data_IF_242581529034
#
_entry.id   IF_242581529034
#
_cell.length_a   1.000
_cell.length_b   1.000
_cell.length_c   1.000
_cell.angle_alpha   90.00
_cell.angle_beta   90.00
_cell.angle_gamma   90.00
#
_symmetry.space_group_name_H-M   'P 1'
#
loop_
_entity.id
_entity.type
_entity.pdbx_description
1 polymer ?
#
# COMPACT_ATOMS: atom_id res chain seq x y z
N UNK A 1 20.16 -54.88 6.96
CA UNK A 1 19.94 -53.76 6.08
C UNK A 1 18.50 -53.16 5.43
N UNK A 2 18.06 -54.53 5.08
CA UNK A 2 16.61 -54.91 4.41
C UNK A 2 15.53 -53.78 4.35
N UNK A 3 15.17 -54.16 6.07
CA UNK A 3 14.03 -53.51 6.47
C UNK A 3 13.91 -52.22 6.76
N UNK A 4 14.96 -51.51 6.70
CA UNK A 4 15.13 -50.14 7.88
C UNK A 4 13.98 -49.48 5.97
N UNK A 5 14.79 -49.27 5.08
CA UNK A 5 14.83 -48.79 3.50
C UNK A 5 13.12 -49.05 3.35
N UNK A 6 12.82 -50.12 3.71
CA UNK A 6 11.39 -50.36 2.77
C UNK A 6 10.51 -49.90 3.91
N UNK A 7 10.41 -49.58 5.05
CA UNK A 7 9.68 -48.55 5.60
C UNK A 7 9.67 -46.93 5.52
N UNK A 8 10.96 -46.42 5.33
CA UNK A 8 11.10 -45.05 4.75
C UNK A 8 10.51 -44.93 3.62
N UNK A 9 10.11 -45.78 2.46
CA UNK A 9 9.48 -45.89 1.69
C UNK A 9 8.28 -45.99 1.88
N UNK A 10 8.03 -46.64 2.24
CA UNK A 10 6.14 -46.96 3.06
C UNK A 10 5.73 -45.47 3.16
N UNK A 11 6.69 -44.93 3.90
CA UNK A 11 6.10 -43.54 4.94
C UNK A 11 6.11 -42.33 3.92
N UNK A 12 7.28 -42.41 2.69
CA UNK A 12 6.99 -41.56 1.86
C UNK A 12 5.89 -41.46 0.98
N UNK A 13 5.35 -42.59 0.44
CA UNK A 13 4.36 -42.85 -0.30
C UNK A 13 3.14 -41.92 0.59
N UNK A 14 3.18 -42.58 1.93
CA UNK A 14 1.76 -41.76 2.25
C UNK A 14 2.27 -40.22 2.68
N UNK A 15 2.96 -39.89 2.53
CA UNK A 15 2.99 -38.20 2.72
C UNK A 15 2.66 -37.22 1.48
N UNK A 16 3.26 -38.04 0.43
CA UNK A 16 2.87 -37.47 -1.32
C UNK A 16 1.19 -37.59 -1.54
N UNK A 17 0.50 -38.86 -1.00
CA UNK A 17 -0.69 -38.93 -0.91
C UNK A 17 -1.80 -37.58 -0.44
N UNK A 18 -0.94 -37.31 0.68
CA UNK A 18 -1.98 -36.24 1.45
C UNK A 18 -2.46 -34.77 1.26
N UNK A 19 -1.43 -34.66 -0.54
CA UNK A 19 -1.42 -33.18 -0.51
C UNK A 19 -2.75 -32.79 -2.22
N UNK A 20 -3.15 -34.18 -2.06
CA UNK A 20 -3.82 -34.34 -3.22
C UNK A 20 -5.59 -33.98 -3.33
N UNK A 21 -5.98 -33.48 -1.76
CA UNK A 21 -7.42 -33.50 -1.35
C UNK A 21 -7.07 -32.38 -1.17
N UNK A 22 -7.30 -30.83 -1.96
CA UNK A 22 -7.70 -29.11 -1.82
C UNK A 22 -9.30 -29.33 -2.50
N UNK A 23 -10.51 -29.45 -2.52
CA UNK A 23 -11.21 -28.65 -3.37
C UNK A 23 -10.82 -27.15 -4.18
N UNK A 24 -10.64 -27.44 -5.56
CA UNK A 24 -11.10 -26.17 -6.10
C UNK A 24 -12.25 -25.61 -6.25
N UNK A 25 -12.43 -24.60 -5.15
CA UNK A 25 -13.35 -23.52 -5.36
C UNK A 25 -13.20 -23.16 -6.51
N UNK A 26 -14.04 -22.33 -7.12
CA UNK A 26 -13.99 -21.58 -7.99
C UNK A 26 -13.80 -20.10 -7.26
N UNK A 27 -12.11 -19.21 -6.95
CA UNK A 27 -12.34 -17.89 -6.92
C UNK A 27 -13.16 -16.94 -7.33
N UNK A 28 -14.27 -17.23 -6.59
CA UNK A 28 -15.26 -15.85 -7.10
C UNK A 28 -14.78 -14.57 -6.80
N UNK A 29 -14.77 -13.73 -7.71
CA UNK A 29 -13.86 -12.41 -8.11
C UNK A 29 -14.34 -11.83 -6.62
N UNK A 30 -13.26 -11.80 -5.30
CA UNK A 30 -13.10 -10.81 -4.84
C UNK A 30 -12.63 -9.76 -4.83
N UNK A 31 -13.68 -9.22 -5.60
CA UNK A 31 -13.43 -7.66 -5.68
C UNK A 31 -14.70 -6.68 -5.00
N UNK A 32 -14.84 -7.85 -3.92
CA UNK A 32 -15.29 -6.99 -2.67
C UNK A 32 -14.60 -6.38 -1.40
N UNK A 33 -13.30 -7.07 -1.41
CA UNK A 33 -12.37 -5.88 -0.32
C UNK A 33 -11.64 -5.60 -0.61
N UNK A 34 -11.28 -4.71 -1.71
CA UNK A 34 -10.51 -3.41 -1.60
C UNK A 34 -10.81 -2.70 -1.81
N UNK A 35 -12.09 -2.01 -1.55
CA UNK A 35 -12.71 -1.01 -1.70
C UNK A 35 -12.69 0.01 -0.25
N UNK A 36 -12.54 -0.66 0.63
CA UNK A 36 -12.42 0.10 1.74
C UNK A 36 -11.14 -0.08 2.83
N UNK A 37 -10.02 0.07 2.07
CA UNK A 37 -8.79 0.02 3.20
C UNK A 37 -8.17 1.67 2.41
N UNK A 38 -7.87 2.21 3.91
CA UNK A 38 -7.50 3.66 4.19
C UNK A 38 -6.14 3.86 3.09
N UNK A 39 -5.99 3.86 2.41
CA UNK A 39 -4.49 4.01 1.45
C UNK A 39 -4.16 4.97 1.99
N UNK A 40 -4.55 6.09 2.77
CA UNK A 40 -4.13 6.97 3.53
C UNK A 40 -2.97 7.07 4.68
N UNK A 41 -3.97 6.10 5.60
CA UNK A 41 -3.25 5.63 6.88
C UNK A 41 -2.12 5.06 6.57
N UNK A 42 -2.67 4.00 5.39
CA UNK A 42 -1.11 3.26 4.96
C UNK A 42 0.18 3.70 4.81
N UNK A 43 0.13 4.71 4.14
CA UNK A 43 1.10 5.82 3.49
C UNK A 43 1.76 6.41 5.21
N UNK A 44 0.79 6.99 6.04
CA UNK A 44 1.08 7.36 7.32
C UNK A 44 2.12 6.13 8.40
N UNK A 45 1.63 5.34 8.18
CA UNK A 45 2.30 3.83 8.53
C UNK A 45 3.34 3.46 8.00
N UNK A 46 3.54 3.75 6.75
CA UNK A 46 5.14 2.91 6.10
C UNK A 46 6.14 4.28 6.26
N UNK A 47 5.55 5.53 6.19
CA UNK A 47 6.23 7.10 6.59
C UNK A 47 7.31 6.57 7.71
N UNK A 48 6.13 6.33 9.10
CA UNK A 48 6.59 6.37 10.40
C UNK A 48 7.51 5.37 10.62
N UNK A 49 7.43 4.35 10.08
CA UNK A 49 7.91 2.93 9.63
C UNK A 49 9.68 3.57 9.48
N UNK A 50 9.53 4.02 8.10
CA UNK A 50 10.50 4.30 7.39
C UNK A 50 11.39 5.46 8.46
N UNK A 51 11.31 6.21 8.74
CA UNK A 51 11.67 7.28 10.10
C UNK A 51 12.40 6.52 10.79
N UNK A 52 11.27 5.63 11.60
CA UNK A 52 12.15 4.70 12.77
C UNK A 52 13.70 3.80 12.06
N UNK A 53 13.20 3.55 11.15
CA UNK A 53 14.49 2.60 10.46
C UNK A 53 15.87 3.43 10.45
N UNK A 54 15.49 5.18 9.87
CA UNK A 54 16.77 6.24 9.81
C UNK A 54 17.39 6.33 10.91
N UNK A 55 15.80 6.39 11.92
CA UNK A 55 16.68 6.94 13.34
C UNK A 55 17.29 5.87 13.88
N UNK A 56 17.59 4.80 13.76
CA UNK A 56 17.85 3.48 14.13
C UNK A 56 19.39 3.58 13.80
N UNK A 57 19.34 3.74 12.10
CA UNK A 57 20.68 3.31 11.52
C UNK A 57 21.13 4.86 11.94
N UNK A 58 21.35 5.92 12.09
CA UNK A 58 21.86 7.22 12.65
C UNK A 58 22.45 6.89 14.15
N UNK A 59 21.51 6.27 14.87
CA UNK A 59 22.05 5.90 16.39
C UNK A 59 23.03 4.86 16.11
N UNK A 60 23.45 3.85 15.20
CA UNK A 60 24.15 3.08 14.85
C UNK A 60 25.75 3.61 14.19
N UNK A 61 25.26 4.62 13.07
CA UNK A 61 26.34 5.20 12.85
C UNK A 61 27.35 6.19 13.91
N UNK A 62 26.39 6.73 14.77
CA UNK A 62 26.83 7.61 15.55
C UNK A 62 27.62 6.55 16.66
N UNK A 63 27.39 5.38 17.27
CA UNK A 63 28.16 4.19 18.09
C UNK A 63 29.19 3.80 17.38
N UNK A 64 29.68 3.89 16.16
CA UNK A 64 30.60 3.87 15.13
C UNK A 64 31.62 4.75 15.39
N UNK A 65 31.01 5.87 15.70
CA UNK A 65 32.21 7.21 15.34
C UNK A 65 32.97 7.26 16.16
N UNK A 66 31.70 7.10 18.09
CA UNK A 66 32.14 7.43 18.79
C UNK A 66 33.73 6.03 19.30
N UNK A 67 33.31 5.27 18.25
CA UNK A 67 34.03 3.73 19.10
C UNK A 67 35.29 3.86 18.17
N UNK A 68 35.34 4.06 17.17
CA UNK A 68 36.68 4.38 16.60
C UNK A 68 37.39 5.45 17.14
N UNK A 69 37.07 6.29 17.51
CA UNK A 69 37.87 7.46 18.13
C UNK A 69 38.87 7.06 19.42
N UNK A 70 38.03 6.00 19.94
CA UNK A 70 38.56 5.32 21.29
C UNK A 70 39.57 4.04 21.16
N UNK A 71 39.39 3.13 20.52
CA UNK A 71 39.92 1.91 20.43
C UNK A 71 41.42 1.59 19.40
N UNK A 72 41.99 1.12 19.60
CA UNK A 72 42.53 0.82 18.30
C UNK A 72 41.89 -1.24 18.63
N UNK A 73 41.95 -1.67 17.16
CA UNK A 73 41.36 -2.54 17.19
C UNK A 73 42.27 -4.24 17.37
N UNK A 74 41.84 -4.77 17.74
CA UNK A 74 42.26 -6.42 17.76
C UNK A 74 40.74 -7.25 16.89
N UNK A 75 41.46 -8.45 16.87
CA UNK A 75 40.16 -9.20 15.80
C UNK A 75 38.51 -9.36 16.29
N UNK A 76 38.15 -9.49 17.44
CA UNK A 76 37.01 -8.70 17.99
C UNK A 76 36.53 -7.53 17.63
N UNK A 77 37.28 -7.25 17.71
CA UNK A 77 36.83 -5.18 17.61
C UNK A 77 36.40 -5.23 16.08
N UNK A 78 36.93 -5.82 15.33
CA UNK A 78 36.38 -5.70 13.77
C UNK A 78 35.32 -6.59 13.46
N UNK A 79 35.21 -8.17 14.35
CA UNK A 79 33.88 -8.19 14.15
C UNK A 79 32.65 -7.75 14.82
N UNK A 80 33.07 -6.82 15.75
CA UNK A 80 31.83 -6.12 15.97
C UNK A 80 31.54 -4.78 15.54
N UNK A 81 32.47 -4.14 14.63
CA UNK A 81 32.60 -3.29 13.67
C UNK A 81 31.63 -3.84 12.39
N UNK A 82 31.87 -4.60 11.83
CA UNK A 82 30.95 -5.01 11.06
C UNK A 82 29.57 -5.97 11.04
N UNK A 83 29.34 -5.89 12.57
CA UNK A 83 28.02 -6.14 12.87
C UNK A 83 27.34 -5.09 12.67
N UNK A 84 27.52 -3.86 13.48
CA UNK A 84 26.81 -2.42 13.50
C UNK A 84 27.10 -1.97 11.84
N UNK A 85 28.27 -1.93 11.35
CA UNK A 85 28.24 -1.89 9.68
C UNK A 85 26.67 -2.53 8.76
N UNK A 86 26.95 -3.92 9.24
CA UNK A 86 25.49 -5.03 8.93
C UNK A 86 24.10 -3.90 9.15
N UNK A 87 23.89 -3.85 10.48
CA UNK A 87 22.66 -3.00 10.75
C UNK A 87 22.31 -2.07 10.41
N UNK A 88 23.34 -0.76 9.85
CA UNK A 88 23.10 0.43 9.30
C UNK A 88 22.49 -0.04 8.36
N UNK A 89 23.16 -1.05 7.24
CA UNK A 89 22.37 -1.08 5.79
C UNK A 89 21.35 -1.96 5.86
N UNK A 90 21.08 -2.41 6.51
CA UNK A 90 19.91 -3.47 7.10
C UNK A 90 18.59 -2.54 7.54
N UNK A 91 19.14 -1.37 8.97
CA UNK A 91 17.89 -0.32 8.56
C UNK A 91 17.85 0.61 7.21
N UNK A 92 19.05 1.29 6.90
CA UNK A 92 18.94 1.89 5.37
C UNK A 92 17.98 1.08 4.38
N UNK A 93 18.19 0.01 4.17
CA UNK A 93 17.23 -0.89 3.34
C UNK A 93 15.91 -1.25 3.42
N UNK A 94 15.48 -1.34 4.89
CA UNK A 94 14.63 -0.98 5.62
C UNK A 94 13.37 -0.24 5.17
N UNK A 95 14.31 1.28 5.58
CA UNK A 95 13.46 2.33 5.38
C UNK A 95 13.27 2.60 4.16
N UNK A 96 14.14 2.57 3.33
CA UNK A 96 13.98 2.44 1.05
C UNK A 96 12.88 2.11 1.20
N UNK A 97 12.56 0.49 1.37
CA UNK A 97 11.31 -0.04 1.28
C UNK A 97 9.98 0.63 2.05
N UNK A 98 10.15 0.81 2.99
CA UNK A 98 8.99 1.47 3.40
C UNK A 98 8.58 2.80 2.93
N UNK A 99 9.62 3.45 2.00
CA UNK A 99 9.17 5.02 1.30
C UNK A 99 8.68 4.25 0.13
N UNK A 100 8.87 3.12 -0.36
CA UNK A 100 8.56 2.41 -1.55
C UNK A 100 7.17 2.45 -1.09
N UNK A 101 7.23 2.07 -0.49
CA UNK A 101 5.30 1.20 0.38
C UNK A 101 4.77 2.43 0.53
N UNK A 102 4.77 3.80 1.15
CA UNK A 102 4.36 4.91 1.50
C UNK A 102 4.14 5.20 -0.10
N UNK A 103 4.80 5.37 -0.69
CA UNK A 103 4.40 6.25 -2.24
C UNK A 103 3.68 5.20 -2.88
N UNK A 104 3.93 3.89 -2.82
CA UNK A 104 2.72 3.33 -3.72
C UNK A 104 1.24 3.24 -3.13
N UNK A 105 0.91 3.12 -1.68
CA UNK A 105 -0.53 3.88 -0.88
C UNK A 105 -0.59 5.08 -1.28
N UNK A 106 0.23 6.19 -1.66
CA UNK A 106 -0.11 7.72 -1.54
C UNK A 106 -0.63 7.69 -3.17
N UNK A 107 -0.04 6.88 -3.75
CA UNK A 107 -0.47 7.11 -5.69
C UNK A 107 -1.89 6.55 -5.87
N UNK A 108 -2.30 5.19 -4.91
CA UNK A 108 -3.75 4.99 -5.08
C UNK A 108 -4.58 6.05 -4.32
N UNK A 109 -4.22 6.35 -3.36
CA UNK A 109 -4.80 7.35 -2.77
C UNK A 109 -4.87 8.39 -3.29
N UNK A 110 -4.53 8.86 -3.98
CA UNK A 110 -4.73 10.09 -5.01
C UNK A 110 -5.49 9.74 -6.32
N UNK A 111 -5.47 8.81 -6.90
CA UNK A 111 -6.39 8.02 -7.64
C UNK A 111 -7.54 8.09 -7.58
N UNK A 112 -7.84 7.48 -6.43
CA UNK A 112 -9.21 7.17 -5.39
C UNK A 112 -9.93 8.53 -5.49
N UNK A 113 -9.17 9.17 -4.68
CA UNK A 113 -9.47 10.72 -4.61
C UNK A 113 -9.72 11.53 -6.18
N UNK A 114 -9.03 11.11 -6.79
CA UNK A 114 -9.41 11.94 -8.43
C UNK A 114 -11.25 11.08 -8.61
N UNK A 115 -11.03 9.81 -8.50
CA UNK A 115 -12.17 9.09 -8.78
C UNK A 115 -13.18 9.00 -8.46
N UNK A 116 -13.11 9.37 -7.07
CA UNK A 116 -14.39 10.43 -6.37
C UNK A 116 -14.70 12.05 -6.63
N UNK A 117 -14.10 12.31 -7.33
CA UNK A 117 -14.17 13.86 -7.83
C UNK A 117 -15.40 13.32 -9.68
N UNK A 118 -14.45 12.52 -9.96
CA UNK A 118 -15.20 12.72 -11.60
C UNK A 118 -16.57 11.70 -11.28
N UNK A 119 -17.06 10.48 -10.43
CA UNK A 119 -18.03 9.91 -9.86
C UNK A 119 -18.96 10.86 -9.41
N UNK A 120 -18.70 11.90 -8.49
CA UNK A 120 -19.89 12.91 -8.39
C UNK A 120 -20.18 13.94 -9.75
N UNK A 121 -21.19 13.55 -10.27
CA UNK A 121 -21.99 14.68 -11.39
C UNK A 121 -22.25 16.07 -11.02
N UNK A 122 -21.76 16.79 -10.74
CA UNK A 122 -22.33 18.70 -10.59
C UNK A 122 -23.62 18.53 -10.72
N UNK A 123 -24.36 18.19 -9.32
CA UNK A 123 -25.58 19.41 -8.94
C UNK A 123 -25.73 20.73 -9.76
N UNK A 124 -24.67 21.65 -10.05
CA UNK A 124 -24.66 22.31 -11.05
C UNK A 124 -25.37 21.63 -12.38
N UNK A 125 -24.89 21.08 -12.76
CA UNK A 125 -25.34 20.77 -14.62
C UNK A 125 -26.82 20.05 -14.64
N UNK A 126 -27.72 19.92 -13.24
CA UNK A 126 -29.29 19.24 -13.64
C UNK A 126 -29.59 20.55 -13.20
N UNK A 127 -29.77 21.88 -12.16
CA UNK A 127 -29.98 22.74 -11.74
C UNK A 127 -30.05 23.95 -13.03
N UNK A 128 -29.07 23.68 -13.89
CA UNK A 128 -28.90 24.51 -15.18
C UNK A 128 -30.17 24.07 -16.26
N UNK A 129 -30.20 22.85 -16.45
CA UNK A 129 -31.26 22.32 -17.27
C UNK A 129 -32.76 22.72 -16.75
N UNK A 130 -32.96 22.04 -15.62
CA UNK A 130 -34.42 22.25 -14.26
C UNK A 130 -34.52 23.95 -15.01
N UNK A 131 -33.68 25.08 -14.79
CA UNK A 131 -34.02 26.08 -15.11
C UNK A 131 -34.77 26.74 -16.27
N UNK A 132 -33.85 26.25 -17.12
CA UNK A 132 -33.96 26.42 -18.67
C UNK A 132 -35.16 25.73 -19.25
N UNK A 133 -35.48 24.52 -18.37
CA UNK A 133 -37.10 24.15 -18.78
C UNK A 133 -38.11 24.62 -18.50
N UNK A 134 -38.24 25.41 -17.08
CA UNK A 134 -39.08 26.25 -16.38
C UNK A 134 -39.62 27.84 -17.37
N UNK A 135 -38.49 27.95 -17.62
CA UNK A 135 -38.70 29.64 -18.51
C UNK A 135 -38.82 29.21 -20.25
N UNK A 136 -38.67 27.67 -20.69
CA UNK A 136 -39.68 27.84 -22.20
C UNK A 136 -40.84 26.84 -21.81
N UNK A 137 -41.18 26.57 -20.54
CA UNK A 137 -42.62 26.12 -20.28
C UNK A 137 -43.69 27.17 -19.72
N UNK A 138 -43.39 28.29 -19.60
CA UNK A 138 -44.52 28.89 -19.30
C UNK A 138 -45.35 29.94 -20.37
N UNK A 139 -46.11 29.65 -20.92
CA UNK A 139 -46.95 30.45 -21.44
C UNK A 139 -47.24 31.29 -21.82
N UNK A 140 -46.68 32.05 -23.19
CA UNK A 140 -46.90 33.80 -22.98
C UNK A 140 -47.87 34.23 -22.37
N UNK A 141 -47.77 35.26 -21.36
CA UNK A 141 -49.03 36.10 -20.88
C UNK A 141 -49.48 37.10 -22.07
N UNK A 142 -50.73 37.32 -21.75
CA UNK A 142 -51.54 38.15 -22.75
C UNK A 142 -50.92 39.55 -23.64
N UNK A 143 -50.24 40.11 -22.29
CA UNK A 143 -49.84 41.33 -22.54
C UNK A 143 -48.64 41.81 -23.87
N UNK A 144 -48.12 40.49 -24.39
CA UNK A 144 -47.05 40.90 -25.21
C UNK A 144 -47.59 41.06 -27.18
N UNK A 145 -49.16 40.84 -27.15
CA UNK A 145 -49.71 41.28 -28.70
C UNK A 145 -49.76 42.83 -28.63
N UNK A 146 -49.46 43.44 -27.87
CA UNK A 146 -49.54 44.95 -28.51
C UNK A 146 -48.73 45.90 -29.30
N UNK A 147 -47.26 45.43 -29.43
CA UNK A 147 -46.37 45.80 -30.49
C UNK A 147 -46.24 45.59 -31.20
N UNK A 148 -46.95 45.01 -32.24
CA UNK A 148 -47.27 44.67 -33.77
C UNK A 148 -48.49 45.01 -34.94
N UNK A 149 -48.67 46.56 -34.52
CA UNK A 149 -49.37 47.40 -35.59
C UNK A 149 -48.72 48.66 -36.01
#
# INVERSE_FOLDING_TARGET
MKTITVKYLAVFTICILAAACAPMTPQTSVNKGMENVNHAALTKYHENLARTMQSKAEEQKQIVKKRSRVRKFGRNAQLSKNRVIWRINKYEKEAELNFAKAAYHKKIAQEQANRDRYSKPGATEQIDKARFRQEKGAPPTADDFHDAL
#
